data_IF_961074301220
#
_entry.id   IF_961074301220
#
_cell.length_a   1.000
_cell.length_b   1.000
_cell.length_c   1.000
_cell.angle_alpha   90.00
_cell.angle_beta   90.00
_cell.angle_gamma   90.00
#
_symmetry.space_group_name_H-M   'P 1'
#
loop_
_entity.id
_entity.type
_entity.pdbx_description
1 polymer ?
#
# COMPACT_ATOMS: atom_id res chain seq x y z
N UNK A 1 24.95 -7.71 1.60
CA UNK A 1 23.64 -7.86 2.53
C UNK A 1 22.87 -7.90 1.56
N UNK A 2 21.70 -8.23 1.55
CA UNK A 2 20.50 -8.78 0.54
C UNK A 2 19.95 -7.27 0.10
N UNK A 3 19.58 -6.89 -1.27
CA UNK A 3 18.57 -6.12 -1.45
C UNK A 3 17.94 -5.92 -0.82
N UNK A 4 17.00 -6.81 -0.15
CA UNK A 4 16.06 -6.13 0.79
C UNK A 4 16.06 -5.43 2.21
N UNK A 5 17.14 -6.06 2.79
CA UNK A 5 17.81 -5.06 3.54
C UNK A 5 18.40 -3.42 3.25
N UNK A 6 19.05 -3.10 2.11
CA UNK A 6 19.07 -1.75 1.24
C UNK A 6 17.80 -1.40 1.16
N UNK A 7 16.92 -1.71 0.75
CA UNK A 7 15.42 -1.42 0.29
C UNK A 7 14.75 -0.73 1.38
N UNK A 8 15.11 -1.73 2.87
CA UNK A 8 14.22 -1.39 4.05
C UNK A 8 14.76 0.36 4.61
N UNK A 9 16.17 -0.25 4.84
CA UNK A 9 16.61 0.97 5.56
C UNK A 9 17.07 2.56 4.71
N UNK A 10 16.53 1.95 3.05
CA UNK A 10 16.51 3.44 2.50
C UNK A 10 14.96 4.17 2.46
N UNK A 11 14.02 3.22 2.52
CA UNK A 11 12.67 3.38 2.97
C UNK A 11 12.65 4.25 4.53
N UNK A 12 13.04 3.78 5.29
CA UNK A 12 13.34 3.88 6.75
C UNK A 12 13.69 5.42 6.61
N UNK A 13 14.96 5.78 6.44
CA UNK A 13 15.27 7.22 5.50
C UNK A 13 14.63 8.11 5.25
N UNK A 14 14.10 7.50 4.50
CA UNK A 14 12.94 8.43 3.58
C UNK A 14 11.37 8.86 4.61
N UNK A 15 10.79 7.95 4.81
CA UNK A 15 10.17 7.99 6.27
C UNK A 15 10.44 9.09 6.91
N UNK A 16 11.80 9.03 7.99
CA UNK A 16 12.19 9.80 8.79
C UNK A 16 12.31 11.43 8.36
N UNK A 17 12.61 11.22 6.98
CA UNK A 17 12.93 12.93 5.80
C UNK A 17 11.73 13.55 5.90
N UNK A 18 10.38 12.63 6.17
CA UNK A 18 9.06 13.16 5.18
C UNK A 18 9.13 12.73 4.15
N UNK A 19 9.47 12.13 3.68
CA UNK A 19 8.91 11.46 2.34
C UNK A 19 7.29 11.27 2.13
N UNK A 20 6.88 12.12 1.29
CA UNK A 20 5.00 11.97 1.35
C UNK A 20 4.37 11.06 1.73
N UNK A 21 4.69 9.79 0.52
CA UNK A 21 4.58 8.25 0.81
C UNK A 21 4.33 7.41 2.17
N UNK A 22 5.38 8.17 3.20
CA UNK A 22 6.03 7.58 4.51
C UNK A 22 5.15 8.21 5.31
N UNK A 23 4.03 9.64 5.22
CA UNK A 23 3.33 9.90 6.44
C UNK A 23 2.03 9.71 6.08
N UNK A 24 1.77 9.03 7.42
CA UNK A 24 0.44 8.40 7.81
C UNK A 24 -0.91 8.87 7.60
N UNK A 25 -1.96 8.16 7.44
CA UNK A 25 -3.19 9.04 7.96
C UNK A 25 -3.05 10.18 8.80
N UNK A 26 -4.09 10.79 9.03
CA UNK A 26 -4.69 12.21 9.68
C UNK A 26 -5.52 11.49 10.91
N UNK A 27 -5.95 11.74 11.85
CA UNK A 27 -7.48 11.53 12.47
C UNK A 27 -8.24 12.44 11.80
N UNK A 28 -8.34 13.34 11.30
CA UNK A 28 -9.61 13.74 10.17
C UNK A 28 -10.06 12.95 9.28
N UNK A 29 -8.76 12.46 8.64
CA UNK A 29 -9.08 11.49 7.02
C UNK A 29 -9.67 10.02 8.37
N UNK A 30 -9.25 9.84 9.02
CA UNK A 30 -9.85 8.17 10.19
C UNK A 30 -11.05 8.71 10.24
N UNK A 31 -11.14 9.62 10.67
CA UNK A 31 -13.01 10.14 10.57
C UNK A 31 -13.61 10.20 9.56
N UNK A 32 -13.28 10.96 8.33
CA UNK A 32 -14.13 10.73 7.26
C UNK A 32 -14.07 9.29 6.87
N UNK A 33 -13.45 8.00 6.96
CA UNK A 33 -12.99 7.02 6.61
C UNK A 33 -14.16 6.59 7.51
N UNK A 34 -14.71 6.29 8.69
CA UNK A 34 -15.36 5.81 9.68
C UNK A 34 -17.08 6.32 9.29
N UNK A 35 -16.70 7.86 8.64
CA UNK A 35 -18.40 8.51 8.21
C UNK A 35 -18.81 7.86 6.55
N UNK A 36 -17.78 6.81 6.18
CA UNK A 36 -17.68 5.98 5.26
C UNK A 36 -17.19 6.75 3.69
N UNK A 37 -16.31 7.65 3.83
CA UNK A 37 -15.60 7.92 2.90
C UNK A 37 -14.50 6.87 2.60
N UNK A 38 -14.73 6.17 1.10
CA UNK A 38 -13.63 5.47 0.79
C UNK A 38 -13.04 5.85 -0.62
N UNK A 39 -11.49 6.11 -0.04
CA UNK A 39 -10.57 7.14 -1.17
C UNK A 39 -9.78 6.26 -0.62
N UNK A 40 -9.09 5.85 -1.62
CA UNK A 40 -7.78 4.37 -1.65
C UNK A 40 -6.76 4.53 -2.83
N UNK A 41 -5.51 4.81 -2.85
CA UNK A 41 -4.78 4.80 -3.67
C UNK A 41 -3.96 3.52 -4.33
N UNK A 42 -4.14 3.15 -5.37
CA UNK A 42 -2.93 2.05 -5.77
C UNK A 42 -1.56 2.79 -7.14
N UNK A 43 -2.28 4.33 -7.43
CA UNK A 43 -1.38 4.69 -8.19
C UNK A 43 -1.55 6.01 -7.70
N UNK A 44 -0.49 7.09 -7.43
CA UNK A 44 -0.06 8.33 -7.18
C UNK A 44 -1.34 9.51 -7.89
N UNK A 45 -2.38 8.73 -8.53
CA UNK A 45 -3.40 9.89 -9.15
C UNK A 45 -4.67 10.29 -8.98
N UNK A 46 -4.96 8.72 -9.39
CA UNK A 46 -6.74 8.02 -9.75
C UNK A 46 -6.58 7.52 -8.35
N UNK A 47 -7.66 7.56 -7.56
CA UNK A 47 -8.61 6.73 -6.18
C UNK A 47 -8.85 5.48 -6.99
N UNK A 48 -8.72 4.47 -6.29
CA UNK A 48 -9.69 3.28 -7.02
C UNK A 48 -10.98 3.07 -6.73
N UNK A 49 -11.47 3.10 -7.57
CA UNK A 49 -13.35 3.05 -7.94
C UNK A 49 -13.47 1.67 -6.92
N UNK A 50 -14.80 2.39 -6.82
CA UNK A 50 -15.68 1.78 -5.38
C UNK A 50 -15.88 0.20 -5.48
N UNK A 51 -16.53 0.12 -6.76
CA UNK A 51 -17.06 -1.09 -7.34
C UNK A 51 -15.87 -2.37 -7.43
N UNK A 52 -14.22 -2.08 -7.11
CA UNK A 52 -13.18 -3.14 -6.89
C UNK A 52 -13.24 -3.12 -5.94
N UNK A 53 -13.38 -2.63 -4.77
CA UNK A 53 -13.58 -3.35 -3.08
C UNK A 53 -15.00 -4.38 -3.26
N UNK A 54 -14.50 -5.08 -2.09
CA UNK A 54 -15.96 -6.24 -1.74
C UNK A 54 -16.70 -5.48 -0.85
N UNK A 55 -17.54 -5.84 0.06
CA UNK A 55 -17.98 -5.24 1.58
C UNK A 55 -16.84 -5.86 2.25
N UNK A 56 -16.55 -4.75 3.15
CA UNK A 56 -15.12 -4.50 3.80
C UNK A 56 -15.72 -5.04 5.01
N UNK A 57 -16.74 -5.17 5.49
CA UNK A 57 -17.38 -5.33 6.69
C UNK A 57 -17.06 -6.77 6.89
N UNK A 58 -15.83 -7.19 7.95
CA UNK A 58 -15.46 -8.57 7.82
C UNK A 58 -14.54 -9.10 6.89
N UNK A 59 -14.13 -8.29 6.24
CA UNK A 59 -13.52 -8.87 4.85
C UNK A 59 -12.09 -8.50 5.86
N UNK A 60 -11.18 -9.83 4.95
CA UNK A 60 -10.16 -10.07 5.73
C UNK A 60 -8.98 -9.50 4.59
N UNK A 61 -8.55 -8.65 5.17
CA UNK A 61 -7.71 -7.49 3.98
C UNK A 61 -6.08 -7.66 4.33
N UNK A 62 -5.16 -8.05 3.29
CA UNK A 62 -3.76 -8.10 3.31
C UNK A 62 -3.31 -6.70 2.76
N UNK A 63 -2.57 -5.67 3.73
CA UNK A 63 -1.85 -4.85 2.82
C UNK A 63 -0.24 -5.60 2.63
N UNK A 64 0.18 -5.77 1.68
CA UNK A 64 1.07 -6.81 1.06
C UNK A 64 2.26 -5.03 0.45
N UNK A 65 3.36 -5.29 1.25
CA UNK A 65 4.26 -4.44 1.26
C UNK A 65 3.74 -2.82 1.01
N UNK A 66 2.57 -2.50 1.77
CA UNK A 66 1.58 -1.46 1.81
C UNK A 66 1.41 -0.94 3.85
N UNK A 67 3.26 -0.98 4.53
CA UNK A 67 3.04 -0.17 5.74
C UNK A 67 3.22 1.17 5.51
N UNK A 68 3.13 2.12 6.56
CA UNK A 68 3.31 3.15 6.87
C UNK A 68 1.75 4.08 7.38
N UNK A 69 0.60 3.38 7.29
CA UNK A 69 -0.83 3.26 8.02
C UNK A 69 -1.33 4.55 6.81
N UNK A 70 -1.44 4.14 5.69
CA UNK A 70 -2.12 4.91 4.47
C UNK A 70 -3.17 4.38 4.38
N UNK A 71 -3.28 3.37 3.97
CA UNK A 71 -4.62 2.30 3.57
C UNK A 71 -5.36 1.74 4.58
N UNK A 72 -4.43 0.86 5.62
CA UNK A 72 -4.82 0.01 6.37
C UNK A 72 -5.97 0.56 7.40
N UNK A 73 -5.38 1.64 7.74
CA UNK A 73 -6.63 2.39 8.77
C UNK A 73 -7.90 2.91 8.22
N UNK A 74 -7.85 3.10 6.72
CA UNK A 74 -9.34 3.43 5.82
C UNK A 74 -10.07 1.80 6.00
N UNK A 75 -9.26 0.77 5.85
CA UNK A 75 -9.77 -0.48 5.51
C UNK A 75 -10.41 -1.03 7.24
N UNK A 76 -9.56 -0.70 8.38
CA UNK A 76 -10.16 -0.85 9.48
C UNK A 76 -11.56 0.01 9.87
N UNK A 77 -11.61 1.25 9.57
CA UNK A 77 -12.56 2.20 9.56
C UNK A 77 -13.86 1.59 8.84
N UNK A 78 -13.55 0.78 7.84
CA UNK A 78 -14.85 0.21 7.00
C UNK A 78 -15.11 -1.33 7.42
N UNK A 79 -14.61 -1.44 8.65
CA UNK A 79 -14.71 -2.57 9.47
C UNK A 79 -14.02 -4.23 8.99
N UNK A 80 -12.79 -3.69 7.92
CA UNK A 80 -11.97 -5.47 7.69
C UNK A 80 -11.31 -6.00 9.00
N UNK A 81 -10.71 -7.05 9.11
CA UNK A 81 -10.20 -7.23 9.56
C UNK A 81 -8.36 -7.17 8.73
N UNK A 82 -8.08 -6.50 9.18
CA UNK A 82 -6.68 -5.70 8.78
C UNK A 82 -5.40 -6.63 9.15
N UNK A 83 -4.18 -6.97 8.09
CA UNK A 83 -3.27 -7.58 7.91
C UNK A 83 -2.49 -6.81 7.45
N UNK A 84 -1.03 -5.73 7.58
CA UNK A 84 -0.34 -5.53 7.15
C UNK A 84 1.17 -6.41 6.83
N UNK A 85 1.67 -6.60 5.80
CA UNK A 85 2.70 -7.45 5.82
C UNK A 85 4.02 -6.26 4.76
N UNK A 86 5.00 -6.08 5.53
CA UNK A 86 6.13 -4.79 4.92
C UNK A 86 7.54 -5.25 5.69
N UNK A 87 8.33 -4.74 4.95
CA UNK A 87 10.27 -5.34 5.50
C UNK A 87 10.36 -4.16 6.05
N UNK A 88 10.25 -2.69 6.16
CA UNK A 88 10.40 -1.53 6.75
C UNK A 88 9.88 -1.54 8.05
N UNK A 89 10.90 -1.75 9.20
CA UNK A 89 10.66 -1.23 10.39
C UNK A 89 9.90 -0.18 10.71
N UNK A 90 10.49 1.34 10.19
CA UNK A 90 9.65 2.33 10.31
C UNK A 90 8.22 2.28 10.07
N UNK A 91 8.14 1.98 8.79
CA UNK A 91 6.66 1.60 8.26
C UNK A 91 5.88 1.00 8.84
N UNK A 92 5.85 -0.40 9.74
CA UNK A 92 5.34 -1.42 10.41
C UNK A 92 5.14 -0.31 11.68
N UNK A 93 6.14 0.50 12.56
CA UNK A 93 6.21 1.65 13.47
C UNK A 93 5.00 2.50 13.18
N UNK A 94 4.40 2.71 12.09
CA UNK A 94 3.34 3.95 11.59
C UNK A 94 2.00 3.16 11.77
N UNK A 95 2.24 1.65 11.19
CA UNK A 95 0.79 0.74 11.37
C UNK A 95 0.41 1.41 13.16
N UNK A 96 1.41 0.53 13.95
CA UNK A 96 1.48 0.67 15.29
C UNK A 96 0.83 2.14 15.85
N UNK A 97 1.45 2.89 15.44
CA UNK A 97 0.86 4.19 15.73
C UNK A 97 0.14 4.32 15.61
N UNK A 98 -0.78 4.58 14.21
CA UNK A 98 -2.12 4.68 13.85
C UNK A 98 -2.55 3.88 14.42
N UNK A 99 -2.75 2.69 14.36
CA UNK A 99 -3.74 1.76 15.52
C UNK A 99 -4.31 1.82 16.87
N UNK A 100 -2.68 2.14 17.36
CA UNK A 100 -2.88 2.75 18.84
C UNK A 100 -3.93 4.20 18.95
N UNK A 101 -3.67 4.97 18.08
CA UNK A 101 -4.41 6.74 17.80
C UNK A 101 -5.77 6.24 17.93
N UNK A 102 -6.27 4.93 17.01
CA UNK A 102 -7.51 5.10 16.49
C UNK A 102 -8.36 4.06 17.23
N UNK A 103 -7.89 3.32 17.63
CA UNK A 103 -8.02 2.37 18.16
C UNK A 103 -8.72 1.23 17.73
N UNK A 104 -8.25 0.64 16.91
CA UNK A 104 -8.30 -0.61 15.96
C UNK A 104 -7.24 -1.58 16.10
N UNK A 105 -8.18 -2.53 15.63
CA UNK A 105 -6.89 -3.77 15.67
C UNK A 105 -6.25 -4.37 14.70
N UNK A 106 -5.22 -4.52 14.64
CA UNK A 106 -4.33 -4.73 13.01
C UNK A 106 -3.17 -5.80 13.58
N UNK A 107 -3.05 -6.92 12.71
CA UNK A 107 -1.83 -7.78 12.56
C UNK A 107 -0.56 -7.43 12.01
N UNK A 108 0.55 -7.12 12.25
CA UNK A 108 1.68 -6.35 11.80
C UNK A 108 2.79 -7.53 12.06
N UNK A 109 3.29 -7.92 10.36
CA UNK A 109 3.91 -9.07 10.16
C UNK A 109 5.19 -8.06 9.46
N UNK A 110 6.09 -8.62 10.25
CA UNK A 110 7.64 -8.06 9.19
C UNK A 110 7.96 -9.49 8.42
N UNK A 111 7.96 -8.94 6.78
CA UNK A 111 8.59 -10.43 6.43
C UNK A 111 8.60 -9.57 4.79
N UNK A 112 9.75 -10.20 3.92
CA UNK A 112 10.32 -9.81 2.84
C UNK A 112 9.06 -10.47 1.50
N UNK A 113 8.55 -9.82 0.79
CA UNK A 113 7.27 -10.21 0.21
C UNK A 113 7.93 -11.16 -1.22
N UNK A 114 9.36 -10.97 -1.62
CA UNK A 114 10.06 -11.67 -1.98
C UNK A 114 10.12 -13.25 -1.76
N UNK A 115 9.64 -13.50 -0.97
CA UNK A 115 9.96 -14.81 -0.02
C UNK A 115 8.61 -15.73 0.11
N UNK A 116 8.37 -17.36 0.22
CA UNK A 116 7.11 -17.67 0.83
C UNK A 116 6.71 -16.52 1.75
N UNK A 117 5.28 -15.70 1.67
CA UNK A 117 4.53 -15.38 2.04
C UNK A 117 4.09 -16.00 3.31
N UNK A 118 4.07 -15.78 4.75
CA UNK A 118 3.68 -16.44 5.90
C UNK A 118 2.50 -17.23 6.29
N UNK A 119 1.35 -17.29 5.12
CA UNK A 119 0.11 -16.81 5.95
C UNK A 119 -0.07 -18.70 5.59
N UNK A 120 -1.42 -18.70 5.79
CA UNK A 120 -1.81 -19.92 5.09
C UNK A 120 -2.61 -19.74 4.32
N UNK A 121 -3.05 -21.02 3.40
CA UNK A 121 -3.87 -20.75 1.82
C UNK A 121 -5.32 -20.57 2.16
N UNK A 122 -5.46 -19.21 1.21
CA UNK A 122 -7.31 -18.69 1.39
C UNK A 122 -7.62 -17.64 2.46
N UNK A 123 -6.37 -17.61 2.92
CA UNK A 123 -6.66 -17.13 4.15
C UNK A 123 -7.06 -15.66 4.29
N UNK A 124 -7.16 -14.86 2.99
CA UNK A 124 -7.47 -13.41 2.93
C UNK A 124 -8.44 -13.58 2.08
N UNK A 125 -9.49 -12.50 2.38
CA UNK A 125 -10.59 -12.38 1.36
C UNK A 125 -9.94 -11.12 -0.06
N UNK A 126 -8.99 -10.55 0.39
CA UNK A 126 -8.58 -9.45 -0.25
C UNK A 126 -7.27 -8.86 0.09
N UNK A 127 -6.41 -8.77 -1.34
CA UNK A 127 -4.71 -8.11 -1.12
C UNK A 127 -4.68 -6.71 -1.58
N UNK A 128 -3.87 -5.59 -0.94
CA UNK A 128 -4.22 -4.84 -1.94
C UNK A 128 -2.46 -3.97 -1.95
N UNK A 129 -2.30 -3.68 -3.16
CA UNK A 129 -0.58 -3.82 -2.93
C UNK A 129 -0.38 -2.50 -3.79
N UNK A 130 0.00 -1.33 -3.13
CA UNK A 130 -0.18 -0.19 -3.45
C UNK A 130 1.84 0.06 -4.25
N UNK A 131 1.89 -0.49 -5.83
CA UNK A 131 3.20 0.17 -6.30
C UNK A 131 4.03 0.12 -5.48
N UNK A 132 4.64 -1.15 -5.32
CA UNK A 132 5.66 -2.22 -4.31
C UNK A 132 6.42 -2.62 -4.92
N UNK A 133 6.27 -3.11 -6.02
CA UNK A 133 6.93 -4.58 -6.63
C UNK A 133 7.71 -3.95 -7.88
N UNK A 134 8.32 -2.86 -7.77
CA UNK A 134 9.78 -2.14 -7.84
C UNK A 134 10.66 -2.50 -6.87
N UNK A 135 10.16 -3.28 -5.63
CA UNK A 135 11.01 -3.22 -4.69
C UNK A 135 11.70 -4.54 -4.59
N UNK A 136 11.12 -5.54 -5.42
CA UNK A 136 11.75 -7.28 -5.75
C UNK A 136 12.33 -7.33 -7.56
N UNK A 137 12.87 -8.05 -7.37
CA UNK A 137 13.64 -8.69 -8.61
C UNK A 137 12.84 -9.11 -9.57
N UNK A 138 11.94 -10.49 -8.71
CA UNK A 138 11.03 -11.26 -10.03
C UNK A 138 9.67 -10.81 -9.21
N UNK A 139 8.52 -10.64 -10.06
CA UNK A 139 7.60 -10.68 -9.56
C UNK A 139 6.57 -11.76 -9.50
N UNK A 140 6.72 -12.86 -10.45
CA UNK A 140 5.68 -13.83 -10.73
C UNK A 140 5.61 -14.95 -9.57
N UNK A 141 7.15 -14.77 -8.66
CA UNK A 141 6.67 -16.04 -7.36
C UNK A 141 5.98 -15.09 -6.74
N UNK A 142 5.98 -13.76 -6.38
CA UNK A 142 4.96 -13.05 -5.36
C UNK A 142 3.63 -13.18 -5.63
N UNK A 143 3.17 -13.05 -7.19
CA UNK A 143 1.94 -13.49 -7.67
C UNK A 143 1.19 -14.79 -7.19
N UNK A 144 2.26 -16.21 -7.45
CA UNK A 144 2.04 -16.98 -6.90
C UNK A 144 1.09 -17.11 -5.41
N UNK A 145 1.99 -16.31 -5.00
CA UNK A 145 1.96 -16.47 -3.53
C UNK A 145 0.45 -15.71 -2.81
N UNK A 146 0.58 -14.51 -3.88
CA UNK A 146 -0.87 -13.81 -3.69
C UNK A 146 -2.13 -14.96 -3.81
N UNK A 147 -1.97 -15.43 -5.21
CA UNK A 147 -2.77 -16.51 -5.47
C UNK A 147 -3.51 -17.63 -4.26
N UNK A 148 -1.86 -17.84 -3.99
CA UNK A 148 -2.03 -19.04 -2.69
C UNK A 148 -2.78 -18.94 -1.61
N UNK A 149 -2.67 -17.59 -1.12
CA UNK A 149 -3.38 -16.66 0.37
C UNK A 149 -4.60 -16.27 0.12
N UNK A 150 -5.04 -16.09 -1.38
CA UNK A 150 -6.30 -15.96 -1.32
C UNK A 150 -7.53 -16.92 -1.78
N UNK A 151 -8.21 -16.76 -0.72
CA UNK A 151 -9.17 -17.33 -0.91
C UNK A 151 -10.17 -17.63 -1.99
N UNK A 152 -10.58 -19.16 -2.91
CA UNK A 152 -11.26 -18.92 -4.21
C UNK A 152 -12.62 -17.33 -4.28
N UNK A 153 -12.15 -16.83 -5.33
CA UNK A 153 -13.17 -15.77 -5.44
C UNK A 153 -12.73 -14.58 -5.08
N UNK A 154 -11.43 -14.57 -3.89
CA UNK A 154 -10.72 -13.21 -3.27
C UNK A 154 -10.46 -12.66 -4.92
N UNK A 155 -9.37 -11.18 -4.53
CA UNK A 155 -9.57 -10.04 -5.44
C UNK A 155 -8.08 -9.58 -4.87
N UNK A 156 -7.10 -9.67 -5.52
CA UNK A 156 -6.19 -8.68 -5.69
C UNK A 156 -6.26 -7.18 -6.43
N UNK A 157 -5.94 -6.49 -5.46
CA UNK A 157 -5.67 -4.89 -6.27
C UNK A 157 -4.25 -4.39 -6.35
N UNK A 158 -3.63 -4.11 -7.27
CA UNK A 158 -1.92 -3.85 -7.16
C UNK A 158 -2.70 -2.51 -8.32
N UNK A 159 -1.22 -1.62 -7.68
CA UNK A 159 -0.58 -0.52 -8.30
C UNK A 159 0.34 -1.02 -9.37
N UNK A 160 1.02 -0.98 -10.37
CA UNK A 160 2.49 -1.82 -10.60
C UNK A 160 3.07 -0.55 -11.14
N UNK A 161 4.15 -0.01 -10.80
CA UNK A 161 5.45 0.17 -11.41
C UNK A 161 5.65 -0.30 -12.98
N UNK A 162 6.00 0.86 -13.84
CA UNK A 162 6.51 0.08 -15.20
C UNK A 162 7.74 0.33 -15.50
N UNK A 163 8.38 1.15 -14.60
CA UNK A 163 9.79 1.65 -14.62
C UNK A 163 9.76 3.29 -15.70
N UNK A 164 9.22 3.43 -16.39
CA UNK A 164 9.15 5.11 -16.58
C UNK A 164 9.65 5.75 -16.17
N UNK A 165 9.03 6.36 -14.72
CA UNK A 165 9.54 6.62 -13.51
C UNK A 165 11.01 6.56 -13.52
N UNK A 166 12.32 5.62 -14.11
CA UNK A 166 13.22 5.61 -13.70
C UNK A 166 14.24 6.68 -14.89
N UNK A 167 13.39 6.50 -15.67
CA UNK A 167 13.75 7.68 -17.51
C UNK A 167 14.01 8.92 -17.02
N UNK A 168 13.62 9.65 -15.79
CA UNK A 168 13.19 11.01 -15.37
C UNK A 168 13.80 11.13 -14.47
N UNK A 169 14.39 12.32 -14.43
CA UNK A 169 15.46 13.21 -12.99
C UNK A 169 13.85 13.45 -12.32
N UNK A 170 13.85 12.73 -11.32
CA UNK A 170 12.52 12.68 -9.66
C UNK A 170 12.14 14.51 -9.53
N UNK A 171 13.25 15.35 -10.29
CA UNK A 171 12.78 16.91 -10.19
C UNK A 171 11.22 17.39 -11.20
N UNK A 172 11.55 16.43 -12.34
CA UNK A 172 10.88 16.87 -13.74
C UNK A 172 9.64 16.09 -13.76
N UNK A 173 8.76 15.33 -12.62
CA UNK A 173 7.70 14.29 -12.84
C UNK A 173 6.46 15.83 -12.32
N UNK A 174 6.53 16.54 -11.46
CA UNK A 174 5.52 17.71 -11.77
C UNK A 174 5.51 18.66 -12.33
N UNK A 175 6.38 18.95 -13.01
CA UNK A 175 6.93 19.69 -13.93
C UNK A 175 6.05 19.29 -15.33
N UNK A 176 6.57 18.25 -15.76
CA UNK A 176 5.87 17.82 -17.09
C UNK A 176 4.53 17.63 -16.50
N UNK A 177 3.92 16.71 -15.46
CA UNK A 177 1.86 17.34 -15.35
C UNK A 177 1.57 18.82 -15.67
N UNK A 178 2.53 19.70 -15.16
CA UNK A 178 1.74 21.10 -15.89
C UNK A 178 2.39 22.06 -17.13
N UNK A 179 3.16 21.00 -17.48
CA UNK A 179 3.60 21.55 -19.12
C UNK A 179 2.39 21.11 -19.46
N UNK A 180 2.05 19.29 -19.63
CA UNK A 180 0.74 18.85 -20.44
C UNK A 180 -0.25 19.54 -19.77
N UNK A 181 -0.65 19.94 -18.59
CA UNK A 181 -1.81 20.47 -18.84
C UNK A 181 -1.85 22.51 -19.10
N UNK A 182 -0.77 22.60 -19.11
CA UNK A 182 -0.51 23.82 -20.12
C UNK A 182 -0.64 23.61 -21.39
N UNK A 183 -0.39 22.84 -22.13
CA UNK A 183 -0.53 22.44 -23.26
C UNK A 183 -2.03 22.48 -24.36
N UNK A 184 -2.54 21.06 -23.15
CA UNK A 184 -3.68 21.26 -23.56
C UNK A 184 -4.77 22.31 -23.64
N UNK A 185 -4.37 23.53 -22.55
CA UNK A 185 -5.10 24.68 -22.44
C UNK A 185 -4.87 26.21 -23.57
N UNK A 186 -4.23 25.46 -24.61
CA UNK A 186 -3.19 26.62 -25.70
C UNK A 186 -3.92 26.05 -27.21
N UNK A 187 -4.90 24.84 -27.05
CA UNK A 187 -5.08 24.24 -28.59
C UNK A 187 -6.84 24.04 -28.54
#
# INVERSE_FOLDING_TARGET
>A
MHYADINARTIDRWVEEGWEWGIPLSHEEYLAAKAGRLSLLLTPTKPVPRDWFPDLAGCRVLGLASGGAQQMPVFAAHGAVCTVLDYSPRQLQSEREVAAREGYDIEIVRADMSQPLPFADGCFDMIFHPVSNCYIEEVLPLWRECFRVLRPGGRLLAGLDNGINYLFESLQFRDIHREAENHVRMT
#
